data_IF_686553805231
#
_entry.id   IF_686553805231
#
_cell.length_a   1.000
_cell.length_b   1.000
_cell.length_c   1.000
_cell.angle_alpha   90.00
_cell.angle_beta   90.00
_cell.angle_gamma   90.00
#
_symmetry.space_group_name_H-M   'P 1'
#
loop_
_entity.id
_entity.type
_entity.pdbx_description
1 polymer ?
#
# COMPACT_ATOMS: atom_id res chain seq x y z
N UNK A 1 17.66 -28.96 4.79
CA UNK A 1 18.40 -27.75 5.56
C UNK A 1 18.03 -26.20 4.69
N UNK A 2 17.94 -25.66 5.41
CA UNK A 2 17.01 -24.41 4.49
C UNK A 2 18.01 -23.34 3.94
N UNK A 3 17.87 -23.41 2.81
CA UNK A 3 18.73 -22.62 1.84
C UNK A 3 18.04 -22.12 0.46
N UNK A 4 17.10 -21.15 1.25
CA UNK A 4 16.55 -19.96 0.65
C UNK A 4 15.65 -18.67 1.22
N UNK A 5 16.67 -17.60 1.81
CA UNK A 5 15.90 -16.42 1.99
C UNK A 5 16.30 -15.77 0.96
N UNK A 6 15.14 -15.69 0.01
CA UNK A 6 15.32 -14.41 -1.01
C UNK A 6 14.69 -13.15 -0.25
N UNK A 7 15.45 -12.46 -0.05
CA UNK A 7 14.98 -11.64 1.36
C UNK A 7 16.02 -10.40 0.12
N UNK A 8 15.24 -9.71 -0.16
CA UNK A 8 15.63 -8.67 -0.58
C UNK A 8 15.62 -7.48 0.37
N UNK A 9 16.47 -6.42 0.18
CA UNK A 9 16.80 -5.32 1.03
C UNK A 9 16.13 -5.04 1.97
N UNK A 10 15.89 -4.65 3.05
CA UNK A 10 15.12 -4.30 4.42
C UNK A 10 14.57 -2.48 3.32
N UNK A 11 13.35 -2.64 3.99
CA UNK A 11 12.47 -1.13 3.11
C UNK A 11 12.25 -0.55 4.56
N UNK A 12 11.77 0.90 4.32
CA UNK A 12 11.20 1.53 5.19
C UNK A 12 9.57 1.24 5.21
N UNK A 13 8.69 1.14 5.99
CA UNK A 13 7.15 1.19 5.34
C UNK A 13 6.29 1.79 6.19
N UNK A 14 5.79 2.49 5.54
CA UNK A 14 4.09 3.55 6.40
C UNK A 14 2.84 1.87 6.72
N UNK A 15 2.52 1.72 7.80
CA UNK A 15 1.73 1.05 7.75
C UNK A 15 -0.10 1.58 8.51
N UNK A 16 -0.67 1.52 8.27
CA UNK A 16 -1.98 2.09 9.09
C UNK A 16 -3.36 0.93 8.50
N UNK A 17 -3.69 1.40 9.38
CA UNK A 17 -5.52 0.93 9.43
C UNK A 17 -6.99 1.94 10.40
N UNK A 18 -7.89 1.53 10.24
CA UNK A 18 -8.74 1.75 11.21
C UNK A 18 -9.31 0.32 11.57
N UNK A 19 -10.08 1.00 12.95
CA UNK A 19 -10.91 0.19 13.61
C UNK A 19 -11.07 -1.12 13.03
N UNK A 20 -11.89 -0.76 12.42
CA UNK A 20 -12.13 -2.34 11.37
C UNK A 20 -11.11 -3.33 11.16
N UNK A 21 -10.20 -3.03 10.85
CA UNK A 21 -8.44 -3.66 10.35
C UNK A 21 -8.03 -3.66 11.44
N UNK A 22 -8.40 -3.06 12.62
CA UNK A 22 -7.07 -3.08 13.75
C UNK A 22 -6.63 -4.44 14.20
N UNK A 23 -8.09 -5.87 14.05
CA UNK A 23 -7.37 -6.86 14.71
C UNK A 23 -6.53 -7.51 13.60
N UNK A 24 -6.06 -7.19 12.31
CA UNK A 24 -5.07 -7.78 11.75
C UNK A 24 -3.81 -6.59 11.25
N UNK A 25 -4.20 -5.38 11.73
CA UNK A 25 -2.80 -4.96 11.23
C UNK A 25 -1.73 -4.90 12.55
N UNK A 26 -1.96 -5.24 13.65
CA UNK A 26 -0.64 -5.72 14.43
C UNK A 26 -0.13 -6.70 14.19
N UNK A 27 -0.83 -7.86 13.99
CA UNK A 27 0.01 -9.00 13.28
C UNK A 27 0.72 -9.18 12.15
N UNK A 28 0.43 -8.22 11.36
CA UNK A 28 1.28 -7.83 9.83
C UNK A 28 2.45 -6.97 10.16
N UNK A 29 1.77 -5.45 10.95
CA UNK A 29 3.48 -4.67 12.11
C UNK A 29 4.90 -5.71 12.08
N UNK A 30 4.33 -7.04 12.81
CA UNK A 30 5.09 -7.85 13.57
C UNK A 30 5.82 -8.43 12.50
N UNK A 31 4.64 -9.23 11.59
CA UNK A 31 5.50 -9.99 10.85
C UNK A 31 6.27 -9.08 9.50
N UNK A 32 6.14 -8.00 9.35
CA UNK A 32 7.01 -7.15 8.26
C UNK A 32 8.34 -7.14 9.26
N UNK A 33 8.07 -6.45 10.63
CA UNK A 33 9.59 -6.17 11.06
C UNK A 33 10.50 -7.07 11.38
N UNK A 34 9.38 -9.22 11.69
CA UNK A 34 10.34 -9.99 11.35
C UNK A 34 10.97 -10.31 10.43
N UNK A 35 10.92 -9.49 8.47
CA UNK A 35 11.05 -9.66 8.05
C UNK A 35 12.54 -8.93 7.73
N UNK A 36 12.69 -7.70 8.85
CA UNK A 36 14.02 -7.05 8.76
C UNK A 36 13.42 -5.78 8.10
N UNK A 37 12.40 -5.26 7.77
CA UNK A 37 11.41 -4.20 7.09
C UNK A 37 11.29 -3.29 8.88
N UNK A 38 12.01 -2.05 8.29
CA UNK A 38 11.37 -0.70 9.60
C UNK A 38 10.03 -0.50 9.37
N UNK A 39 9.69 -0.34 10.28
CA UNK A 39 7.45 0.00 10.16
C UNK A 39 7.32 1.17 11.20
N UNK A 40 6.71 2.14 10.25
CA UNK A 40 6.27 3.13 11.01
C UNK A 40 4.51 3.12 11.50
N UNK A 41 4.05 2.78 12.03
CA UNK A 41 2.68 2.86 12.89
C UNK A 41 2.00 4.18 12.67
N UNK A 42 0.89 4.35 12.15
CA UNK A 42 0.54 5.76 11.06
C UNK A 42 -1.29 6.02 12.28
N UNK A 43 -1.58 4.52 13.02
CA UNK A 43 -2.50 4.03 14.22
C UNK A 43 -3.41 2.82 12.55
N UNK A 44 -4.80 2.85 13.29
CA UNK A 44 -5.46 3.12 14.29
C UNK A 44 -4.28 2.72 15.47
N UNK A 45 -4.47 3.63 17.39
CA UNK A 45 -3.44 2.47 17.78
C UNK A 45 -4.40 1.40 19.34
N UNK A 46 -5.82 1.90 19.12
CA UNK A 46 -6.75 0.89 19.64
C UNK A 46 -7.91 0.71 18.75
N UNK A 47 -8.59 -0.26 19.13
CA UNK A 47 -9.76 -0.38 18.59
C UNK A 47 -11.15 0.76 17.95
N UNK A 48 -11.10 1.87 18.93
CA UNK A 48 -11.89 2.57 18.63
C UNK A 48 -12.03 3.46 17.33
N UNK A 49 -12.82 3.56 17.15
CA UNK A 49 -13.67 4.21 15.88
C UNK A 49 -12.79 5.27 15.11
N UNK A 50 -12.28 4.98 13.71
CA UNK A 50 -11.84 6.24 13.35
C UNK A 50 -11.74 6.38 12.10
N UNK A 51 -11.64 7.44 10.86
CA UNK A 51 -12.01 7.78 9.77
C UNK A 51 -10.61 7.09 9.05
N UNK A 52 -10.79 6.01 7.91
CA UNK A 52 -10.24 5.62 7.27
C UNK A 52 -9.48 6.93 6.47
N UNK A 53 -10.07 7.47 5.73
CA UNK A 53 -9.21 8.49 4.84
C UNK A 53 -7.73 9.35 5.90
N UNK A 54 -8.37 9.60 7.05
CA UNK A 54 -6.86 10.40 7.95
C UNK A 54 -6.15 9.32 7.89
N UNK A 55 -6.31 8.23 8.27
CA UNK A 55 -5.01 6.68 8.09
C UNK A 55 -4.61 7.08 7.14
N UNK A 56 -5.68 7.21 5.64
CA UNK A 56 -4.74 6.90 4.36
C UNK A 56 -4.13 8.05 4.17
N UNK A 57 -4.51 9.58 5.10
CA UNK A 57 -3.45 10.48 4.29
C UNK A 57 -2.26 10.31 5.14
N UNK A 58 -2.44 10.26 6.11
CA UNK A 58 -0.93 9.91 7.06
C UNK A 58 0.11 8.82 6.69
N UNK A 59 -0.56 7.83 6.43
CA UNK A 59 0.35 6.92 5.60
C UNK A 59 0.97 7.42 4.04
N UNK A 60 0.13 7.97 3.38
CA UNK A 60 0.41 8.34 1.99
C UNK A 60 1.49 9.48 1.98
N UNK A 61 0.97 10.22 3.42
CA UNK A 61 2.01 11.26 2.98
C UNK A 61 3.98 10.99 3.66
N UNK A 62 4.09 9.90 4.44
CA UNK A 62 5.44 8.98 4.07
C UNK A 62 5.92 8.49 3.22
N UNK A 63 5.39 8.15 2.52
CA UNK A 63 5.49 7.48 0.70
C UNK A 63 5.52 8.52 0.09
N UNK A 64 4.86 9.80 -0.07
CA UNK A 64 5.25 11.21 -0.91
C UNK A 64 6.03 11.65 -0.30
N UNK A 65 6.64 11.75 0.73
CA UNK A 65 7.58 12.53 1.15
C UNK A 65 8.89 11.59 0.84
N UNK A 66 9.15 10.20 1.03
CA UNK A 66 10.23 9.29 0.75
C UNK A 66 10.69 8.94 2.12
N UNK A 67 10.13 8.93 3.15
CA UNK A 67 10.23 8.75 4.31
C UNK A 67 9.66 7.13 4.69
N UNK A 68 8.82 6.59 3.66
CA UNK A 68 8.77 5.46 3.28
C UNK A 68 8.85 5.11 2.03
N UNK A 69 9.33 3.75 1.56
CA UNK A 69 9.32 3.25 0.54
C UNK A 69 7.77 2.90 -0.39
N UNK A 70 7.18 2.44 0.34
CA UNK A 70 5.88 2.08 0.17
C UNK A 70 5.05 2.12 1.44
N UNK A 71 3.65 1.96 1.37
CA UNK A 71 2.38 1.75 2.05
C UNK A 71 1.77 0.79 1.97
N UNK A 72 1.20 0.42 3.77
CA UNK A 72 0.03 -0.61 3.19
C UNK A 72 -1.38 -0.11 4.79
N UNK A 73 -2.37 -0.16 3.71
CA UNK A 73 -3.68 -0.04 4.56
C UNK A 73 -4.16 -1.21 5.33
N UNK A 74 -4.81 -1.03 6.32
CA UNK A 74 -5.48 -2.61 6.56
C UNK A 74 -6.88 -1.50 6.90
N UNK A 75 -8.36 -2.30 6.21
CA UNK A 75 -9.17 -1.95 6.86
C UNK A 75 -10.48 -3.20 6.67
N UNK A 76 -11.50 -2.63 7.43
CA UNK A 76 -12.23 -3.86 7.20
C UNK A 76 -12.74 -4.64 5.55
N UNK A 77 -12.47 -3.83 4.73
CA UNK A 77 -12.39 -4.57 3.01
C UNK A 77 -11.70 -4.09 2.47
N UNK A 78 -10.78 -3.12 3.15
CA UNK A 78 -9.56 -2.30 1.67
C UNK A 78 -10.24 -1.55 1.25
N UNK A 79 -11.21 -1.39 0.70
CA UNK A 79 -12.24 -0.92 -0.44
C UNK A 79 -12.30 0.63 -0.11
N UNK A 80 -12.31 1.19 0.82
CA UNK A 80 -12.33 2.68 1.35
C UNK A 80 -10.99 3.07 1.44
N UNK A 81 -10.07 2.45 2.24
CA UNK A 81 -8.92 3.00 2.04
C UNK A 81 -8.07 3.21 0.95
N UNK A 82 -8.29 2.28 0.10
CA UNK A 82 -7.89 2.01 -1.21
C UNK A 82 -7.99 3.48 -2.35
N UNK A 83 -9.78 3.41 -2.27
CA UNK A 83 -10.17 5.03 -2.72
C UNK A 83 -9.65 6.20 -2.13
N UNK A 84 -9.31 6.30 -0.85
CA UNK A 84 -8.96 7.68 0.10
C UNK A 84 -7.83 7.87 -0.60
N UNK A 85 -6.55 6.60 -0.41
CA UNK A 85 -5.61 6.63 -0.98
C UNK A 85 -5.24 7.40 -2.82
N UNK A 86 -5.99 6.75 -3.27
CA UNK A 86 -5.68 7.32 -4.72
C UNK A 86 -6.56 8.32 -4.70
N UNK A 87 -7.01 9.35 -3.87
CA UNK A 87 -7.24 10.63 -3.74
C UNK A 87 -6.06 11.52 -3.43
N UNK A 88 -4.81 11.00 -3.20
CA UNK A 88 -3.61 11.62 -3.01
C UNK A 88 -2.54 12.08 -3.96
N UNK A 89 -2.13 12.99 -4.51
CA UNK A 89 -1.12 12.96 -5.90
C UNK A 89 -0.27 12.28 -5.46
N UNK A 90 0.45 11.60 -6.28
CA UNK A 90 1.75 10.71 -6.48
C UNK A 90 1.30 9.38 -5.62
N UNK A 91 0.24 8.80 -5.43
CA UNK A 91 0.03 7.36 -4.64
C UNK A 91 -0.68 6.97 -6.00
N UNK A 92 -0.56 5.39 -6.21
CA UNK A 92 -0.98 4.47 -6.24
C UNK A 92 -1.22 3.28 -6.00
N UNK A 93 -2.69 3.30 -5.46
CA UNK A 93 -3.11 2.27 -4.42
C UNK A 93 -4.37 1.25 -5.07
N UNK A 94 -3.76 -0.05 -4.87
CA UNK A 94 -4.14 -1.26 -5.04
C UNK A 94 -4.90 -2.27 -3.83
N UNK A 95 -6.18 -2.73 -4.31
CA UNK A 95 -6.96 -3.40 -3.13
C UNK A 95 -6.02 -4.75 -3.51
N UNK A 96 -5.56 -5.36 -2.43
CA UNK A 96 -4.90 -6.62 -2.30
C UNK A 96 -5.82 -7.65 -1.77
N UNK A 97 -5.88 -8.74 -2.24
CA UNK A 97 -6.59 -10.17 -1.83
C UNK A 97 -6.00 -11.77 -2.34
N UNK A 98 -4.98 -11.26 -2.93
CA UNK A 98 -4.26 -12.30 -3.68
C UNK A 98 -3.12 -11.93 -4.15
N UNK A 99 -2.14 -13.06 -4.10
CA UNK A 99 -0.76 -13.30 -4.61
C UNK A 99 -0.11 -12.40 -5.83
N UNK A 100 -1.31 -13.17 -6.87
CA UNK A 100 -0.62 -12.45 -8.08
C UNK A 100 -1.31 -11.31 -8.27
N UNK A 101 -2.26 -10.58 -8.19
CA UNK A 101 -2.21 -9.03 -7.98
C UNK A 101 -1.72 -8.33 -7.31
N UNK A 102 -1.04 -8.53 -5.77
CA UNK A 102 -0.11 -8.00 -4.86
C UNK A 102 1.17 -7.83 -5.72
N UNK A 103 2.02 -8.92 -6.40
CA UNK A 103 3.25 -8.50 -7.73
C UNK A 103 3.20 -7.55 -8.34
N UNK A 104 1.64 -7.85 -9.34
CA UNK A 104 1.43 -7.79 -10.72
C UNK A 104 1.12 -6.06 -10.27
N UNK A 105 0.71 -5.34 -9.59
CA UNK A 105 0.45 -4.22 -9.34
C UNK A 105 1.48 -3.20 -9.26
N UNK A 106 2.59 -4.03 -8.48
CA UNK A 106 3.69 -3.49 -8.92
C UNK A 106 4.45 -3.40 -9.92
N UNK A 107 4.92 -3.99 -10.62
CA UNK A 107 5.52 -4.61 -11.88
C UNK A 107 4.63 -4.12 -12.88
N UNK A 108 3.31 -4.08 -12.86
CA UNK A 108 3.04 -2.92 -14.47
C UNK A 108 2.61 -1.84 -14.12
N UNK A 109 1.57 -1.71 -12.86
CA UNK A 109 1.48 -0.21 -12.35
C UNK A 109 1.82 0.77 -11.32
N UNK A 110 2.98 0.64 -10.99
CA UNK A 110 4.30 0.69 -10.31
C UNK A 110 3.35 1.11 -8.65
N UNK A 111 2.31 0.20 -8.64
CA UNK A 111 1.88 0.50 -7.09
C UNK A 111 2.59 0.65 -5.86
N UNK A 112 2.66 1.75 -5.22
CA UNK A 112 3.08 2.36 -4.18
C UNK A 112 2.74 2.16 -2.78
N UNK A 113 1.01 1.69 -2.99
CA UNK A 113 0.07 1.64 -1.39
C UNK A 113 -0.18 0.71 -1.79
N UNK A 114 -0.95 -0.58 -0.39
CA UNK A 114 -1.39 -1.52 -0.87
C UNK A 114 -2.61 -1.50 -0.18
N UNK A 115 -3.96 -1.59 -0.18
CA UNK A 115 -4.96 -1.64 0.97
C UNK A 115 -5.50 -3.17 0.99
N UNK A 116 -5.31 -3.44 2.38
CA UNK A 116 -6.16 -4.90 2.71
C UNK A 116 -7.26 -4.81 3.49
N UNK A 117 -7.97 -6.01 3.43
CA UNK A 117 -9.19 -6.48 4.17
C UNK A 117 -9.31 -6.94 4.62
N UNK A 118 -9.37 -6.96 6.33
CA UNK A 118 -9.36 -7.72 7.46
C UNK A 118 -10.55 -8.68 7.35
N UNK A 119 -12.02 -8.45 6.91
CA UNK A 119 -12.97 -8.74 6.89
C UNK A 119 -12.79 -9.80 5.82
N UNK A 120 -11.82 -9.75 4.89
CA UNK A 120 -11.61 -10.53 3.42
C UNK A 120 -10.73 -11.34 3.69
N UNK A 121 -9.64 -11.27 3.97
CA UNK A 121 -8.39 -12.36 3.89
C UNK A 121 -8.18 -12.57 5.57
N UNK A 122 -7.44 -13.65 5.72
CA UNK A 122 -7.14 -14.43 6.79
C UNK A 122 -5.34 -13.83 6.58
N UNK A 123 -4.99 -13.80 8.07
CA UNK A 123 -3.24 -13.46 8.56
C UNK A 123 -2.14 -14.23 6.96
N UNK A 124 -2.19 -15.36 7.25
CA UNK A 124 -1.23 -16.01 6.00
C UNK A 124 -1.76 -15.63 4.71
N UNK A 125 -2.83 -15.47 4.22
CA UNK A 125 -3.22 -14.46 2.79
C UNK A 125 -2.57 -13.40 2.79
N UNK A 126 -2.88 -12.39 3.66
CA UNK A 126 -2.08 -11.14 4.16
C UNK A 126 -0.09 -11.05 3.52
N UNK A 127 0.07 -12.06 4.82
CA UNK A 127 1.58 -12.11 4.97
C UNK A 127 2.15 -12.52 3.45
N UNK A 128 1.67 -13.57 2.65
CA UNK A 128 1.43 -14.16 1.26
C UNK A 128 1.83 -12.55 0.60
N UNK A 129 1.12 -12.37 0.25
CA UNK A 129 0.25 -11.12 -0.49
C UNK A 129 1.36 -9.70 -0.09
N UNK A 130 1.64 -9.28 1.26
CA UNK A 130 2.53 -8.27 1.57
C UNK A 130 4.27 -9.28 1.28
N UNK A 131 4.42 -9.97 1.46
CA UNK A 131 5.85 -10.64 0.41
C UNK A 131 5.97 -10.63 -0.76
N UNK A 132 4.76 -10.53 -1.71
CA UNK A 132 5.14 -11.11 -2.83
C UNK A 132 4.72 -9.03 -3.70
N UNK A 133 4.16 -8.51 -2.67
CA UNK A 133 3.90 -7.01 -3.50
C UNK A 133 5.28 -6.66 -2.56
N UNK A 134 6.02 -6.59 -1.38
CA UNK A 134 7.16 -5.77 -1.46
C UNK A 134 8.35 -6.24 -2.28
N UNK A 135 8.46 -7.65 -2.89
CA UNK A 135 9.66 -8.23 -3.25
C UNK A 135 9.64 -7.97 -4.89
N UNK A 136 8.52 -7.55 -5.62
CA UNK A 136 8.58 -7.14 -6.54
C UNK A 136 9.35 -5.58 -7.06
N UNK A 137 9.03 -5.87 -8.28
CA UNK A 137 9.78 -4.32 -8.80
C UNK A 137 9.64 -3.80 -9.82
N UNK A 138 9.10 -2.78 -10.28
CA UNK A 138 8.29 -2.12 -11.20
C UNK A 138 8.97 -2.42 -12.79
N UNK A 139 8.25 -2.69 -13.41
CA UNK A 139 8.67 -3.20 -15.10
C UNK A 139 9.19 -2.01 -15.90
N UNK A 140 10.43 -1.88 -16.57
CA UNK A 140 10.48 -0.69 -17.26
C UNK A 140 10.61 -1.26 -18.49
N UNK A 141 9.71 -1.98 -19.16
CA UNK A 141 9.24 -2.47 -20.22
C UNK A 141 8.45 -0.97 -20.63
N UNK A 142 8.33 -1.00 -22.08
CA UNK A 142 7.72 0.53 -22.71
C UNK A 142 6.33 0.30 -22.45
N UNK A 143 5.56 -0.39 -22.71
CA UNK A 143 4.05 -0.86 -21.95
C UNK A 143 3.54 -0.21 -20.90
N UNK A 144 4.63 -0.68 -19.82
CA UNK A 144 4.22 0.11 -18.47
C UNK A 144 4.58 1.28 -18.38
N UNK A 145 5.82 1.63 -18.27
CA UNK A 145 6.29 2.98 -18.64
C UNK A 145 5.35 3.98 -19.05
N UNK A 146 5.00 3.49 -20.50
CA UNK A 146 3.73 4.30 -20.79
C UNK A 146 2.10 4.57 -19.94
N UNK A 147 2.28 3.20 -19.70
CA UNK A 147 0.93 3.32 -19.03
C UNK A 147 0.65 3.91 -17.84
N UNK A 148 1.78 4.20 -16.97
CA UNK A 148 1.94 4.84 -15.67
C UNK A 148 2.44 6.13 -16.02
N UNK A 149 2.91 6.89 -17.01
CA UNK A 149 2.73 7.93 -17.16
C UNK A 149 1.42 9.04 -17.70
N UNK A 150 0.42 8.00 -18.17
CA UNK A 150 -0.98 8.23 -18.50
C UNK A 150 -1.32 8.10 -17.03
N UNK A 151 -1.19 7.20 -16.44
CA UNK A 151 -1.92 7.31 -14.95
C UNK A 151 -1.65 8.85 -14.15
N UNK A 152 -0.56 9.13 -14.11
CA UNK A 152 0.27 10.59 -13.92
C UNK A 152 -0.30 11.78 -14.84
N UNK A 153 -0.87 11.45 -15.88
CA UNK A 153 -1.31 12.69 -16.95
C UNK A 153 -2.87 12.75 -16.40
N UNK A 154 -3.75 11.60 -15.86
CA UNK A 154 -4.96 11.62 -15.54
C UNK A 154 -4.87 12.35 -14.52
N UNK A 155 -4.29 12.27 -13.32
CA UNK A 155 -3.57 13.12 -12.23
C UNK A 155 -3.41 14.81 -11.85
N UNK A 156 -2.76 14.81 -13.16
CA UNK A 156 -2.63 16.30 -13.40
C UNK A 156 -3.64 16.62 -14.06
N UNK A 157 -4.53 16.22 -15.20
CA UNK A 157 -5.48 16.62 -15.57
C UNK A 157 -6.70 17.08 -14.68
N UNK A 158 -7.23 16.15 -13.84
CA UNK A 158 -8.29 16.39 -12.60
C UNK A 158 -7.29 17.73 -11.91
N UNK A 159 -6.59 17.46 -11.61
CA UNK A 159 -6.04 18.61 -10.42
C UNK A 159 -6.71 20.22 -11.24
N UNK A 160 -6.31 19.94 -12.47
CA UNK A 160 -6.32 21.31 -13.27
C UNK A 160 -7.79 21.69 -13.76
N UNK A 161 -8.45 20.72 -13.53
CA UNK A 161 -10.27 20.58 -13.49
C UNK A 161 -10.77 21.06 -12.26
N UNK A 162 -10.65 20.55 -11.07
CA UNK A 162 -10.97 20.71 -10.23
C UNK A 162 -10.48 22.07 -9.32
N UNK A 163 -9.12 22.74 -9.65
CA UNK A 163 -8.34 24.06 -9.41
C UNK A 163 -8.82 25.20 -10.64
N UNK A 164 -9.70 24.81 -11.86
CA UNK A 164 -9.88 25.48 -12.78
C UNK A 164 -8.65 26.26 -13.13
N UNK A 165 -7.83 26.15 -12.85
CA UNK A 165 -5.97 25.84 -13.80
C UNK A 165 -6.17 26.17 -15.10
N UNK A 166 -5.16 26.39 -15.85
CA UNK A 166 -5.64 25.93 -17.15
C UNK A 166 -4.12 24.80 -17.56
#
# INVERSE_FOLDING_TARGET
MATDRDTKAPRALAVGGDHAGFPLKGPLIEFLRGQGHTVQDCGSYDPDPVDFPDIARAVCDLVRTGRADRGILVCGTGVGACIAANKIPGIRASLCHDVYSAHQSVEHDDVNVVAIGAQVIGAKVAEDCLRAFLAAEFSTEEQFRRRVAKLGDLERQAARELTGTP
#
